data_IF_175998675674
#
_entry.id   IF_175998675674
#
_cell.length_a   1.000
_cell.length_b   1.000
_cell.length_c   1.000
_cell.angle_alpha   90.00
_cell.angle_beta   90.00
_cell.angle_gamma   90.00
#
_symmetry.space_group_name_H-M   'P 1'
#
loop_
_entity.id
_entity.type
_entity.pdbx_description
1 polymer ?
#
# COMPACT_ATOMS: atom_id res chain seq x y z
N UNK A 1 12.33 2.60 -1.52
CA UNK A 1 12.26 4.34 -2.30
C UNK A 1 11.32 4.64 -1.91
N UNK A 2 12.20 6.20 -1.71
CA UNK A 2 10.87 7.20 -1.36
C UNK A 2 10.99 8.25 -2.41
N UNK A 3 9.57 8.43 -3.13
CA UNK A 3 9.06 8.96 -3.96
C UNK A 3 8.83 10.36 -3.46
N UNK A 4 9.80 11.67 -3.57
CA UNK A 4 9.32 12.83 -3.38
C UNK A 4 9.92 13.75 -4.20
N UNK A 5 9.34 15.15 -4.43
CA UNK A 5 10.21 16.52 -4.85
C UNK A 5 11.02 16.95 -3.80
N UNK A 6 11.66 17.84 -4.89
CA UNK A 6 12.74 18.72 -4.17
C UNK A 6 12.16 19.60 -3.43
N UNK A 7 12.39 19.81 -2.16
CA UNK A 7 12.20 21.23 -1.12
C UNK A 7 12.45 22.47 -1.23
N UNK A 8 13.37 22.78 -2.06
CA UNK A 8 14.42 24.01 -2.77
C UNK A 8 12.54 24.49 -4.01
N UNK A 9 12.48 23.53 -4.79
CA UNK A 9 11.28 23.82 -6.05
C UNK A 9 9.86 23.97 -5.59
N UNK A 10 9.74 22.78 -4.49
CA UNK A 10 8.45 23.21 -3.72
C UNK A 10 8.36 24.90 -2.62
N UNK A 11 9.43 25.33 -1.62
CA UNK A 11 9.55 26.40 -1.26
C UNK A 11 9.61 27.52 -2.65
N UNK A 12 10.25 26.92 -3.28
CA UNK A 12 9.91 28.61 -4.25
C UNK A 12 8.31 29.01 -4.95
N UNK A 13 7.51 27.85 -4.95
CA UNK A 13 6.61 28.02 -5.55
C UNK A 13 5.63 26.49 -5.24
N UNK A 14 5.31 26.81 -3.57
CA UNK A 14 4.31 25.79 -3.29
C UNK A 14 3.09 25.11 -3.67
N UNK A 15 2.11 26.59 -4.83
CA UNK A 15 0.62 26.06 -5.34
C UNK A 15 1.45 25.48 -6.79
N UNK A 16 2.57 24.93 -7.14
CA UNK A 16 2.78 24.45 -8.85
C UNK A 16 2.56 23.18 -8.84
N UNK A 17 1.88 23.08 -9.97
CA UNK A 17 1.34 21.83 -10.43
C UNK A 17 2.78 20.61 -10.77
N UNK A 18 2.83 19.23 -10.21
CA UNK A 18 3.72 18.57 -9.79
C UNK A 18 3.69 18.13 -10.95
N UNK A 19 4.67 18.06 -12.09
CA UNK A 19 4.98 16.99 -13.51
C UNK A 19 5.79 15.71 -12.80
N UNK A 20 4.87 14.49 -12.99
CA UNK A 20 5.22 13.15 -12.34
C UNK A 20 7.00 12.88 -12.90
N UNK A 21 6.87 12.82 -14.08
CA UNK A 21 8.09 12.44 -14.70
C UNK A 21 9.02 13.42 -14.23
N UNK A 22 8.95 14.39 -13.87
CA UNK A 22 10.40 15.30 -14.05
C UNK A 22 10.76 15.97 -12.30
N UNK A 23 8.99 16.25 -11.29
CA UNK A 23 9.63 16.84 -10.20
C UNK A 23 9.51 15.34 -9.25
N UNK A 24 9.32 14.51 -9.64
CA UNK A 24 9.30 13.35 -8.36
C UNK A 24 10.45 12.32 -8.53
N UNK A 25 11.67 12.65 -7.93
CA UNK A 25 12.62 12.59 -6.97
C UNK A 25 12.87 11.29 -6.68
N UNK A 26 13.41 10.30 -6.93
CA UNK A 26 13.74 8.99 -6.76
C UNK A 26 15.18 9.53 -5.46
N UNK A 27 15.36 9.24 -4.14
CA UNK A 27 15.87 9.58 -3.03
C UNK A 27 16.50 8.57 -2.34
N UNK A 28 17.48 8.35 -1.99
CA UNK A 28 18.56 7.79 -0.61
C UNK A 28 18.89 8.27 0.35
N UNK A 29 18.57 7.00 1.98
CA UNK A 29 19.19 8.16 2.80
C UNK A 29 20.80 7.78 2.81
N UNK A 30 21.78 8.68 3.03
CA UNK A 30 22.63 8.83 3.69
C UNK A 30 22.92 8.97 4.92
N UNK A 31 24.22 8.21 5.71
CA UNK A 31 24.35 8.96 7.00
C UNK A 31 25.27 9.68 6.76
N UNK A 32 25.33 10.93 7.45
CA UNK A 32 26.40 12.14 8.28
C UNK A 32 26.14 12.61 9.04
N UNK A 33 27.34 12.81 9.62
CA UNK A 33 27.58 13.65 10.84
C UNK A 33 26.82 13.42 12.14
N UNK A 34 26.61 11.86 12.00
CA UNK A 34 25.50 11.24 13.44
C UNK A 34 24.36 11.09 13.31
N UNK A 35 23.73 11.57 11.84
CA UNK A 35 22.72 11.73 11.23
C UNK A 35 22.04 11.27 10.13
N UNK A 36 21.41 11.36 9.86
CA UNK A 36 20.41 10.71 8.22
C UNK A 36 20.08 11.73 7.54
N UNK A 37 20.10 12.00 6.51
CA UNK A 37 19.42 12.78 5.22
C UNK A 37 19.09 11.81 4.46
N UNK A 38 17.49 12.29 4.02
CA UNK A 38 17.49 12.10 1.94
C UNK A 38 17.94 12.89 1.23
N UNK A 39 18.75 12.31 0.49
CA UNK A 39 19.55 12.92 -0.57
C UNK A 39 18.17 12.58 -2.18
N UNK A 40 18.59 13.52 -2.36
CA UNK A 40 18.07 13.85 -3.91
C UNK A 40 18.89 14.40 -5.00
N UNK A 41 18.56 14.38 -6.30
CA UNK A 41 19.03 14.74 -7.38
C UNK A 41 17.73 15.73 -8.03
N UNK A 42 17.87 17.21 -8.18
CA UNK A 42 17.06 17.87 -8.31
C UNK A 42 17.53 17.81 -9.82
N UNK A 43 16.25 17.74 -10.79
CA UNK A 43 16.33 17.80 -12.86
C UNK A 43 16.49 19.24 -12.66
N UNK A 44 15.89 19.93 -11.83
CA UNK A 44 15.29 21.68 -12.10
C UNK A 44 16.31 22.70 -12.21
N UNK A 45 18.12 22.20 -11.77
CA UNK A 45 18.97 23.35 -11.67
C UNK A 45 19.67 23.18 -10.34
N UNK A 46 18.72 22.99 -8.83
CA UNK A 46 19.14 22.83 -7.91
C UNK A 46 20.33 22.20 -7.22
N UNK A 47 20.91 20.99 -8.31
CA UNK A 47 21.76 19.34 -7.82
C UNK A 47 21.14 19.09 -6.67
N UNK A 48 22.43 18.59 -6.43
CA UNK A 48 22.13 17.14 -4.76
C UNK A 48 21.29 18.61 -3.91
N UNK A 49 20.38 17.69 -3.45
CA UNK A 49 18.67 18.69 -2.12
C UNK A 49 19.00 17.33 -1.34
N UNK A 50 19.63 17.84 -0.07
CA UNK A 50 19.24 16.92 1.40
C UNK A 50 18.26 17.95 1.87
N UNK A 51 17.53 16.64 2.77
CA UNK A 51 16.85 16.78 4.32
C UNK A 51 17.01 15.94 5.10
N UNK A 52 17.02 17.09 6.18
CA UNK A 52 16.95 16.15 7.50
C UNK A 52 15.83 14.87 7.37
N UNK A 53 16.12 13.98 7.76
CA UNK A 53 15.48 12.53 8.24
C UNK A 53 15.55 11.98 9.50
N UNK A 54 16.19 11.63 10.24
CA UNK A 54 16.84 11.41 11.32
C UNK A 54 17.65 12.43 12.29
N UNK A 55 17.70 12.53 13.14
CA UNK A 55 18.65 13.54 14.14
C UNK A 55 19.62 12.87 14.24
N UNK A 56 19.24 11.17 14.99
CA UNK A 56 20.59 10.19 15.74
C UNK A 56 20.29 9.06 15.00
N UNK A 57 21.86 9.15 14.37
CA UNK A 57 21.87 7.60 13.43
C UNK A 57 21.50 6.26 14.22
N UNK A 58 21.77 6.65 15.46
CA UNK A 58 22.35 5.33 16.71
C UNK A 58 20.61 5.03 16.89
N UNK A 59 19.91 5.89 17.10
CA UNK A 59 18.36 6.09 16.84
C UNK A 59 17.95 5.03 15.49
N UNK A 60 17.93 6.06 14.83
CA UNK A 60 17.64 5.43 13.03
C UNK A 60 18.22 3.53 12.69
N UNK A 61 19.33 3.50 13.37
CA UNK A 61 19.96 2.15 13.08
C UNK A 61 19.33 1.11 14.13
N UNK A 62 19.22 1.17 15.28
CA UNK A 62 17.98 0.41 16.12
C UNK A 62 16.96 0.30 15.70
N UNK A 63 16.11 1.71 15.51
CA UNK A 63 15.10 1.57 14.92
C UNK A 63 14.82 0.00 13.64
N UNK A 64 16.02 0.27 12.78
CA UNK A 64 15.83 -0.24 11.99
C UNK A 64 15.73 -2.19 12.16
N UNK A 65 15.73 -2.27 13.63
CA UNK A 65 15.23 -3.64 14.13
C UNK A 65 14.04 -4.12 14.19
N UNK A 66 13.22 -3.08 14.17
CA UNK A 66 12.12 -3.40 15.16
C UNK A 66 11.14 -3.00 13.90
N UNK A 67 11.87 -2.99 12.52
CA UNK A 67 10.64 -3.05 10.96
C UNK A 67 10.58 -4.19 10.85
N UNK A 68 9.31 -4.65 10.80
CA UNK A 68 8.78 -6.18 10.25
C UNK A 68 9.44 -6.19 8.83
N UNK A 69 10.30 -7.21 9.36
CA UNK A 69 11.37 -8.10 8.35
C UNK A 69 10.02 -8.15 7.32
N UNK A 70 9.95 -7.76 6.25
CA UNK A 70 9.49 -7.95 4.44
C UNK A 70 9.64 -9.37 4.81
N UNK A 71 8.26 -9.85 4.79
CA UNK A 71 8.49 -11.50 4.47
C UNK A 71 8.60 -11.54 3.27
N UNK A 72 9.28 -12.31 2.46
CA UNK A 72 10.21 -12.88 1.08
C UNK A 72 8.73 -13.07 0.60
N UNK A 73 8.70 -11.40 -0.02
CA UNK A 73 7.53 -12.14 -1.29
C UNK A 73 8.42 -12.28 -2.78
N UNK A 74 7.88 -13.56 -2.98
CA UNK A 74 8.27 -13.55 -4.43
C UNK A 74 7.99 -13.53 -5.41
N UNK A 75 8.65 -12.40 -6.78
CA UNK A 75 7.94 -11.79 -7.45
C UNK A 75 6.92 -13.09 -8.36
N UNK A 76 5.96 -12.31 -9.30
CA UNK A 76 5.18 -13.04 -10.33
C UNK A 76 5.73 -13.06 -11.20
N UNK A 77 6.75 -11.92 -11.48
CA UNK A 77 7.06 -11.60 -13.25
C UNK A 77 8.83 -10.96 -12.52
N UNK A 78 9.59 -11.91 -12.34
CA UNK A 78 10.98 -11.68 -11.99
C UNK A 78 11.75 -10.42 -13.51
N UNK A 79 12.23 -9.53 -12.64
CA UNK A 79 12.89 -8.74 -14.11
C UNK A 79 11.38 -7.89 -14.41
N UNK A 80 10.34 -7.72 -14.37
CA UNK A 80 9.56 -6.76 -14.47
C UNK A 80 9.81 -5.74 -13.66
N UNK A 81 10.24 -4.71 -14.53
CA UNK A 81 11.05 -3.22 -14.29
C UNK A 81 10.01 -2.10 -14.57
N UNK A 82 8.97 -2.38 -14.96
CA UNK A 82 7.78 -1.30 -15.41
C UNK A 82 7.45 -0.83 -14.29
N UNK A 83 7.64 0.81 -14.56
CA UNK A 83 6.92 1.78 -13.57
C UNK A 83 5.85 1.58 -12.23
N UNK A 84 5.93 1.63 -11.55
CA UNK A 84 4.36 0.64 -10.66
C UNK A 84 3.33 2.48 -10.39
N UNK A 85 2.16 2.43 -10.52
CA UNK A 85 1.43 0.91 -10.64
C UNK A 85 1.23 -0.01 -12.21
N UNK A 86 1.70 0.60 -13.35
CA UNK A 86 1.53 0.23 -14.60
C UNK A 86 2.15 -1.55 -14.57
N UNK A 87 3.12 -1.75 -13.95
CA UNK A 87 4.43 -2.86 -13.43
C UNK A 87 3.00 -4.21 -12.79
N UNK A 88 2.29 -3.46 -12.00
CA UNK A 88 1.25 -4.78 -11.49
C UNK A 88 -0.03 -5.32 -12.62
N UNK A 89 0.00 -4.60 -13.72
CA UNK A 89 -0.42 -5.50 -14.35
C UNK A 89 -0.38 -7.07 -14.81
N UNK A 90 1.25 -6.92 -14.74
CA UNK A 90 1.90 -7.92 -15.32
C UNK A 90 1.92 -9.00 -13.62
N UNK A 91 1.61 -8.34 -12.71
CA UNK A 91 1.66 -9.03 -11.35
C UNK A 91 3.11 -7.95 -10.12
N UNK A 92 3.11 -8.91 -9.51
CA UNK A 92 4.35 -8.38 -8.28
C UNK A 92 5.72 -8.76 -8.84
N UNK A 93 6.36 -7.10 -9.73
CA UNK A 93 7.78 -7.46 -9.36
C UNK A 93 8.64 -7.02 -8.95
N UNK A 94 10.18 -7.18 -9.10
CA UNK A 94 11.08 -7.18 -8.26
C UNK A 94 11.50 -5.95 -7.24
N UNK A 95 10.53 -5.30 -8.21
CA UNK A 95 10.49 -3.59 -6.81
C UNK A 95 9.50 -3.76 -6.09
N UNK A 96 8.69 -5.16 -5.68
CA UNK A 96 7.56 -5.30 -4.50
C UNK A 96 8.38 -5.72 -3.54
N UNK A 97 8.89 -5.03 -2.47
CA UNK A 97 9.42 -4.94 -1.45
C UNK A 97 8.91 -5.31 -0.05
N UNK A 98 7.70 -4.75 -0.19
CA UNK A 98 6.64 -4.50 1.33
C UNK A 98 5.43 -5.86 0.98
N UNK A 99 5.62 -6.42 2.02
CA UNK A 99 4.42 -7.51 2.48
C UNK A 99 2.99 -6.63 2.67
N UNK A 100 2.50 -7.57 2.45
CA UNK A 100 1.05 -6.85 2.73
C UNK A 100 0.20 -6.64 4.10
N UNK A 101 0.45 -5.57 4.64
CA UNK A 101 0.31 -5.25 6.54
C UNK A 101 -1.49 -5.58 6.75
N UNK A 102 -2.03 -4.75 5.83
CA UNK A 102 -3.52 -5.19 6.05
C UNK A 102 -4.02 -5.67 4.46
N UNK A 103 -4.71 -6.58 4.17
CA UNK A 103 -5.41 -7.11 2.65
C UNK A 103 -6.84 -6.32 3.38
N UNK A 104 -7.02 -5.37 2.15
CA UNK A 104 -8.36 -4.61 2.00
C UNK A 104 -9.11 -5.51 0.88
N UNK A 105 -10.35 -6.19 1.50
CA UNK A 105 -11.11 -7.00 0.35
C UNK A 105 -12.74 -6.13 -0.18
N UNK A 106 -12.47 -5.50 -0.86
CA UNK A 106 -13.96 -5.01 -0.99
C UNK A 106 -15.36 -5.76 -1.66
N UNK A 107 -15.82 -6.68 -1.06
CA UNK A 107 -16.51 -7.76 -1.01
C UNK A 107 -18.12 -7.55 -1.83
N UNK A 108 -18.76 -6.36 -1.60
CA UNK A 108 -19.68 -5.61 -2.47
C UNK A 108 -19.39 -3.99 -2.81
N UNK A 109 -20.04 -4.03 -4.07
CA UNK A 109 -20.28 -2.07 -4.12
C UNK A 109 -21.88 -1.73 -3.80
N UNK A 110 -22.64 -2.27 -3.57
CA UNK A 110 -24.16 -2.11 -2.80
C UNK A 110 -24.10 -1.40 -1.26
N UNK A 111 -24.61 -0.22 -1.18
CA UNK A 111 -24.33 0.31 0.19
C UNK A 111 -25.84 0.51 0.60
N UNK A 112 -26.03 0.66 1.69
CA UNK A 112 -27.12 0.89 2.18
C UNK A 112 -27.62 2.73 2.50
N UNK A 113 -26.35 3.56 2.44
CA UNK A 113 -26.03 4.97 2.36
C UNK A 113 -25.81 5.33 0.94
N UNK A 114 -25.82 6.53 0.77
CA UNK A 114 -25.76 7.50 -0.31
C UNK A 114 -24.59 8.60 0.22
N UNK A 115 -23.63 8.24 0.78
CA UNK A 115 -22.74 9.33 1.26
C UNK A 115 -22.24 10.42 0.56
N UNK A 116 -22.47 11.53 0.41
CA UNK A 116 -22.07 12.62 -0.70
C UNK A 116 -20.56 12.76 -0.95
N UNK A 117 -19.71 11.97 0.08
CA UNK A 117 -18.29 12.36 -0.01
C UNK A 117 -17.54 11.04 -0.04
N UNK A 118 -17.89 9.73 -0.68
CA UNK A 118 -17.83 8.43 -0.79
C UNK A 118 -16.93 8.18 -1.87
N UNK A 119 -15.76 7.85 -1.46
CA UNK A 119 -15.22 7.69 -3.01
C UNK A 119 -15.23 6.61 -3.57
N UNK A 120 -16.05 5.43 -3.52
CA UNK A 120 -16.30 4.39 -4.22
C UNK A 120 -17.72 4.43 -5.16
N UNK A 121 -18.15 5.91 -4.68
CA UNK A 121 -20.22 6.00 -5.42
C UNK A 121 -20.44 4.69 -4.78
N UNK A 122 -20.73 4.12 -4.11
CA UNK A 122 -21.54 3.30 -3.43
C UNK A 122 -22.74 3.64 -2.88
N UNK A 123 -23.59 3.16 -3.47
CA UNK A 123 -25.00 3.80 -3.47
C UNK A 123 -26.14 2.06 -3.39
N UNK A 124 -27.44 2.27 -2.48
CA UNK A 124 -28.51 1.67 -2.55
C UNK A 124 -28.82 1.03 -4.42
N UNK A 125 -28.74 -0.11 -4.23
CA UNK A 125 -29.34 -0.55 -5.72
C UNK A 125 -28.50 -0.32 -6.96
N UNK A 126 -27.10 -0.48 -6.17
CA UNK A 126 -26.11 -1.16 -7.12
C UNK A 126 -25.81 -2.84 -7.31
N UNK A 127 -26.26 -3.78 -6.54
CA UNK A 127 -26.28 -4.40 -6.52
C UNK A 127 -25.58 -5.76 -6.86
N UNK A 128 -24.53 -5.35 -6.89
CA UNK A 128 -23.34 -6.09 -6.84
C UNK A 128 -22.66 -7.00 -5.75
N UNK A 129 -22.71 -7.86 -5.55
CA UNK A 129 -21.59 -8.79 -4.25
C UNK A 129 -20.90 -10.05 -4.88
N UNK A 130 -19.82 -9.83 -4.57
CA UNK A 130 -18.48 -10.78 -4.90
C UNK A 130 -19.09 -12.21 -4.13
N UNK A 131 -19.08 -13.15 -5.22
CA UNK A 131 -19.63 -14.30 -5.13
C UNK A 131 -18.27 -15.07 -3.91
N UNK A 132 -18.78 -15.97 -2.73
CA UNK A 132 -17.96 -16.09 -1.62
C UNK A 132 -17.15 -17.20 -2.06
N UNK A 133 -16.90 -18.14 -3.37
CA UNK A 133 -15.90 -18.77 -4.31
C UNK A 133 -14.88 -17.96 -4.21
N UNK A 134 -14.65 -16.69 -5.06
CA UNK A 134 -14.08 -15.88 -5.32
C UNK A 134 -13.52 -15.05 -4.42
N UNK A 135 -13.89 -14.34 -3.36
CA UNK A 135 -13.40 -14.02 -2.33
C UNK A 135 -12.64 -14.77 -1.95
N UNK A 136 -12.96 -16.16 -1.26
CA UNK A 136 -12.39 -17.77 -0.90
C UNK A 136 -11.07 -17.63 -1.63
N UNK A 137 -10.78 -18.12 -2.98
CA UNK A 137 -9.81 -17.72 -3.85
C UNK A 137 -9.06 -16.93 -3.92
N UNK A 138 -9.37 -15.52 -3.72
CA UNK A 138 -8.66 -14.13 -3.36
C UNK A 138 -7.65 -14.60 -2.13
N UNK A 139 -8.76 -14.43 -1.05
CA UNK A 139 -7.85 -14.65 0.44
C UNK A 139 -6.95 -15.95 0.53
N UNK A 140 -6.90 -17.63 -0.38
CA UNK A 140 -6.53 -18.39 -0.20
C UNK A 140 -5.04 -18.14 -1.24
N UNK A 141 -5.14 -17.18 -1.95
CA UNK A 141 -4.62 -16.48 -2.87
C UNK A 141 -3.11 -15.62 -1.93
N UNK A 142 -4.03 -14.86 -1.51
CA UNK A 142 -3.21 -14.08 -0.24
C UNK A 142 -2.05 -14.25 0.85
N UNK A 143 -2.89 -15.60 1.37
CA UNK A 143 -1.98 -15.98 2.02
C UNK A 143 -1.34 -16.65 1.49
N UNK A 144 -1.40 -17.66 0.68
CA UNK A 144 0.05 -18.31 -0.12
C UNK A 144 1.23 -17.56 -0.68
N UNK A 145 0.77 -16.20 -0.92
CA UNK A 145 1.46 -14.88 -1.08
C UNK A 145 2.16 -14.40 0.41
N UNK A 146 1.76 -14.59 1.49
CA UNK A 146 2.17 -13.95 2.54
C UNK A 146 2.79 -14.67 3.17
N UNK A 147 3.46 -15.96 2.94
CA UNK A 147 4.19 -16.82 3.06
C UNK A 147 2.98 -17.70 4.41
N UNK A 148 2.36 -18.25 3.60
CA UNK A 148 1.13 -18.79 4.27
C UNK A 148 0.28 -18.44 5.41
N UNK A 149 -0.05 -16.89 5.68
CA UNK A 149 -0.71 -16.73 6.86
C UNK A 149 -0.44 -14.69 6.17
N UNK A 150 -2.20 -13.90 6.64
CA UNK A 150 -2.49 -12.93 6.71
C UNK A 150 -2.78 -12.70 7.88
N UNK A 151 -1.77 -11.19 8.00
CA UNK A 151 -1.88 -10.67 9.27
C UNK A 151 -3.30 -10.10 10.16
N UNK A 152 -3.76 -9.00 8.57
CA UNK A 152 -5.18 -8.36 9.58
C UNK A 152 -5.81 -8.47 7.83
N UNK A 153 -6.91 -9.02 7.49
CA UNK A 153 -7.81 -8.98 7.15
C UNK A 153 -8.91 -8.13 6.82
N UNK A 154 -9.21 -6.85 6.40
CA UNK A 154 -10.45 -5.81 6.05
C UNK A 154 -11.53 -6.12 5.31
N UNK A 155 -12.53 -6.62 5.59
CA UNK A 155 -13.76 -7.02 4.49
C UNK A 155 -14.35 -5.33 4.79
N UNK A 156 -14.67 -4.70 3.57
CA UNK A 156 -15.10 -3.56 3.22
C UNK A 156 -15.56 -3.39 2.06
N UNK A 157 -16.24 -2.62 1.26
CA UNK A 157 -17.04 -2.55 0.03
C UNK A 157 -17.84 -1.12 -0.10
N UNK A 158 -18.86 -0.98 -0.55
CA UNK A 158 -20.49 -0.19 0.02
C UNK A 158 -20.17 -0.30 1.53
N UNK A 159 -21.29 -1.20 1.97
CA UNK A 159 -21.31 -1.62 3.17
C UNK A 159 -21.46 -3.27 3.02
N UNK A 160 -20.56 -3.77 3.90
CA UNK A 160 -20.26 -4.98 3.76
C UNK A 160 -21.17 -5.52 4.64
N UNK A 161 -21.94 -5.43 5.85
CA UNK A 161 -22.99 -5.79 6.58
C UNK A 161 -24.07 -6.07 5.22
N UNK A 162 -24.29 -5.46 4.63
CA UNK A 162 -25.77 -5.89 3.38
C UNK A 162 -25.40 -7.06 2.29
N UNK A 163 -23.71 -7.40 2.68
CA UNK A 163 -23.56 -8.64 1.88
C UNK A 163 -24.59 -10.13 2.22
N UNK A 164 -25.42 -10.62 1.38
CA UNK A 164 -26.23 -11.83 2.19
C UNK A 164 -25.20 -12.82 2.28
N UNK A 165 -24.17 -13.07 2.37
CA UNK A 165 -23.22 -14.12 3.03
C UNK A 165 -21.82 -13.55 3.96
N UNK A 166 -22.18 -12.39 4.46
CA UNK A 166 -21.46 -11.96 5.37
C UNK A 166 -20.42 -12.89 6.19
N UNK A 167 -21.83 -13.32 6.61
CA UNK A 167 -21.39 -14.50 8.03
C UNK A 167 -20.31 -15.78 7.33
N UNK A 168 -20.69 -16.26 6.51
CA UNK A 168 -20.21 -17.21 5.73
C UNK A 168 -18.70 -16.77 5.42
N UNK A 169 -18.96 -15.55 5.02
CA UNK A 169 -17.35 -15.01 4.65
C UNK A 169 -16.22 -14.35 6.15
N UNK A 170 -17.48 -14.44 7.09
CA UNK A 170 -16.19 -14.22 7.71
C UNK A 170 -16.12 -15.25 8.53
N UNK A 171 -16.61 -16.18 8.92
CA UNK A 171 -16.43 -17.73 9.61
C UNK A 171 -15.18 -18.18 8.66
N UNK A 172 -15.34 -18.74 7.38
CA UNK A 172 -14.45 -18.87 6.41
C UNK A 172 -13.40 -18.36 6.60
N UNK A 173 -13.03 -17.00 6.51
CA UNK A 173 -11.58 -16.40 6.80
C UNK A 173 -10.83 -16.55 8.50
N UNK A 174 -12.40 -16.84 9.28
CA UNK A 174 -11.32 -17.32 10.67
C UNK A 174 -11.07 -18.67 10.95
N UNK A 175 -11.37 -19.30 10.17
CA UNK A 175 -11.25 -20.60 9.49
C UNK A 175 -9.63 -21.25 8.86
N UNK A 176 -9.42 -19.87 8.42
CA UNK A 176 -7.82 -19.70 7.56
C UNK A 176 -6.90 -19.03 8.79
N UNK A 177 -5.57 -18.83 8.43
CA UNK A 177 -4.49 -18.57 8.60
C UNK A 177 -4.59 -17.23 8.65
N UNK A 178 -5.52 -16.32 9.59
CA UNK A 178 -5.81 -15.29 9.10
C UNK A 178 -5.48 -14.50 10.62
N UNK A 179 -4.41 -13.49 11.23
CA UNK A 179 -4.73 -13.27 12.81
C UNK A 179 -5.67 -12.39 13.02
N UNK A 180 -6.29 -12.05 12.23
CA UNK A 180 -7.07 -10.39 12.70
C UNK A 180 -8.31 -10.10 11.28
N UNK A 181 -9.46 -10.36 11.54
CA UNK A 181 -10.81 -10.27 10.92
C UNK A 181 -11.22 -8.85 11.11
N UNK A 182 -11.10 -8.19 10.42
CA UNK A 182 -12.09 -6.89 10.59
C UNK A 182 -13.13 -6.44 9.66
N UNK A 183 -14.16 -6.05 10.25
CA UNK A 183 -15.45 -5.41 9.31
C UNK A 183 -15.71 -4.24 9.54
N UNK A 184 -15.15 -3.47 8.19
CA UNK A 184 -15.08 -2.00 7.78
C UNK A 184 -16.84 -1.47 7.35
N UNK A 185 -17.44 -0.83 8.17
CA UNK A 185 -18.95 -0.58 8.05
C UNK A 185 -19.20 0.75 8.77
#
# INVERSE_FOLDING_TARGET
MVLTVCGRCFAADPDREIDYETDILQGNLVAMDGRVYLRRLCRRGHGEVTSLYEEDYRLWDYLQQWRTPTREILPDTPANVRPIPMGYADGLGDLQTQHSCVLLMDITENCNLECPTCFAASAPGIGRFAALPHILRSLDTAIAREGGRVDVLMLSGGEPTVHPQVLEIIEAAVDRNVTRVILNT
#
